data_IF_810824773844
#
_entry.id   IF_810824773844
#
_cell.length_a   1.000
_cell.length_b   1.000
_cell.length_c   1.000
_cell.angle_alpha   90.00
_cell.angle_beta   90.00
_cell.angle_gamma   90.00
#
_symmetry.space_group_name_H-M   'P 1'
#
loop_
_entity.id
_entity.type
_entity.pdbx_description
1 polymer ?
#
# COMPACT_ATOMS: atom_id res chain seq x y z
N UNK A 1 40.38 -37.68 -25.70
CA UNK A 1 39.58 -36.51 -25.59
C UNK A 1 39.41 -36.49 -24.11
N UNK A 2 39.25 -35.76 -23.04
CA UNK A 2 39.09 -35.63 -21.69
C UNK A 2 37.47 -35.23 -21.61
N UNK A 3 36.94 -35.82 -20.92
CA UNK A 3 35.65 -35.28 -20.20
C UNK A 3 35.40 -33.99 -19.61
N UNK A 4 34.69 -33.02 -19.95
CA UNK A 4 34.72 -31.91 -18.54
C UNK A 4 33.05 -31.98 -18.19
N UNK A 5 33.15 -32.33 -17.05
CA UNK A 5 31.89 -31.72 -16.14
C UNK A 5 31.73 -30.90 -15.66
N UNK A 6 30.74 -30.15 -16.44
CA UNK A 6 30.10 -28.94 -16.20
C UNK A 6 29.38 -28.81 -14.40
N UNK A 7 29.95 -28.51 -13.12
CA UNK A 7 28.95 -28.07 -12.31
C UNK A 7 28.23 -27.11 -11.73
N UNK A 8 27.10 -27.32 -12.09
CA UNK A 8 25.54 -26.71 -12.08
C UNK A 8 26.05 -26.14 -11.10
N UNK A 9 26.14 -24.68 -10.79
CA UNK A 9 25.78 -23.68 -9.44
C UNK A 9 24.51 -23.56 -9.44
N UNK A 10 24.00 -24.43 -7.72
CA UNK A 10 22.82 -23.44 -7.63
C UNK A 10 22.98 -21.95 -7.78
N UNK A 11 21.56 -21.66 -8.23
CA UNK A 11 20.94 -20.39 -8.03
C UNK A 11 20.65 -20.21 -6.74
N UNK A 12 21.24 -19.16 -5.99
CA UNK A 12 20.71 -19.07 -4.86
C UNK A 12 19.51 -18.03 -5.22
N UNK A 13 18.04 -18.23 -4.87
CA UNK A 13 16.98 -17.04 -4.91
C UNK A 13 17.11 -16.35 -3.61
N UNK A 14 17.07 -14.95 -3.96
CA UNK A 14 17.29 -13.93 -2.91
C UNK A 14 15.99 -14.46 -2.39
N UNK A 15 15.68 -14.08 -0.88
CA UNK A 15 14.74 -13.79 0.01
C UNK A 15 13.89 -12.32 -0.41
N UNK A 16 12.28 -12.54 -0.76
CA UNK A 16 11.39 -11.91 -1.16
C UNK A 16 11.12 -11.66 0.42
N UNK A 17 10.01 -10.57 0.61
CA UNK A 17 9.36 -9.88 2.17
C UNK A 17 7.74 -10.26 2.16
N UNK A 18 7.41 -10.26 3.18
CA UNK A 18 5.80 -10.91 3.60
C UNK A 18 5.03 -10.21 4.86
N UNK A 19 4.45 -10.39 5.69
CA UNK A 19 3.70 -9.35 6.51
C UNK A 19 4.00 -9.66 7.92
N UNK A 20 3.59 -8.17 8.90
CA UNK A 20 4.49 -7.85 9.98
C UNK A 20 6.26 -8.45 10.42
N UNK A 21 7.04 -7.48 11.00
CA UNK A 21 8.27 -7.80 10.87
C UNK A 21 8.99 -7.22 11.77
N UNK A 22 10.39 -8.18 12.64
CA UNK A 22 10.94 -7.50 13.65
C UNK A 22 10.88 -6.32 13.00
N UNK A 23 12.00 -5.43 13.63
CA UNK A 23 13.01 -4.24 13.18
C UNK A 23 13.87 -4.23 14.49
N UNK A 24 15.05 -2.88 14.07
CA UNK A 24 15.71 -2.26 14.86
C UNK A 24 15.73 -0.78 14.87
N UNK A 25 16.27 -0.33 15.41
CA UNK A 25 16.12 1.42 15.14
C UNK A 25 17.73 1.79 14.86
N UNK A 26 17.66 2.23 13.49
CA UNK A 26 19.00 2.70 12.43
C UNK A 26 18.98 4.01 12.54
N UNK A 27 20.18 4.64 12.36
CA UNK A 27 20.78 5.81 11.90
C UNK A 27 19.99 6.05 10.37
N UNK A 28 18.64 6.53 10.00
CA UNK A 28 18.18 6.88 9.66
C UNK A 28 16.26 5.88 8.83
N UNK A 29 16.18 5.31 10.14
CA UNK A 29 14.63 5.01 10.79
C UNK A 29 14.58 3.23 11.08
N UNK A 30 13.49 2.81 10.79
CA UNK A 30 13.03 1.62 10.72
C UNK A 30 13.93 0.25 9.77
N UNK A 31 15.31 0.05 10.66
CA UNK A 31 15.64 -1.66 10.02
C UNK A 31 14.77 -2.59 10.44
N UNK A 32 14.48 -3.63 8.88
CA UNK A 32 13.32 -4.96 9.29
C UNK A 32 14.45 -5.32 9.24
N UNK A 33 14.08 -6.43 10.59
CA UNK A 33 15.35 -8.00 10.53
C UNK A 33 14.60 -8.92 10.85
N UNK A 34 15.30 -9.98 10.36
CA UNK A 34 15.13 -11.40 10.63
C UNK A 34 14.83 -11.77 11.63
N UNK A 35 13.55 -12.78 12.14
CA UNK A 35 13.73 -13.47 13.49
C UNK A 35 13.45 -14.75 12.62
N UNK A 36 14.28 -16.10 13.23
CA UNK A 36 14.68 -16.93 13.20
C UNK A 36 13.94 -17.85 13.90
N UNK A 37 13.58 -17.48 15.06
CA UNK A 37 13.38 -18.25 15.90
C UNK A 37 11.33 -18.58 15.92
N UNK A 38 11.20 -17.23 15.66
CA UNK A 38 9.28 -16.94 15.77
C UNK A 38 8.83 -17.08 14.25
N UNK A 39 8.06 -18.41 14.04
CA UNK A 39 7.50 -18.66 12.61
C UNK A 39 6.20 -17.88 13.10
N UNK A 40 5.27 -17.29 11.49
CA UNK A 40 3.70 -17.06 11.31
C UNK A 40 3.08 -18.27 10.85
N UNK A 41 2.38 -19.21 11.79
CA UNK A 41 1.57 -19.94 11.39
C UNK A 41 0.64 -20.27 10.93
N UNK A 42 -0.60 -18.90 10.69
CA UNK A 42 -1.12 -18.14 10.15
C UNK A 42 -1.21 -16.54 9.47
N UNK A 43 -2.00 -15.97 9.31
CA UNK A 43 -2.44 -14.84 8.76
C UNK A 43 -3.90 -15.24 7.94
N UNK A 44 -5.12 -14.48 8.96
CA UNK A 44 -6.19 -14.21 8.48
C UNK A 44 -6.24 -12.72 8.39
N UNK A 45 -6.22 -12.43 6.87
CA UNK A 45 -6.55 -10.76 6.43
C UNK A 45 -7.75 -11.00 5.94
N UNK A 46 -8.26 -9.77 6.34
CA UNK A 46 -9.92 -8.91 5.42
C UNK A 46 -9.71 -7.76 5.39
N UNK A 47 -9.64 -7.37 4.13
CA UNK A 47 -9.81 -5.97 3.41
C UNK A 47 -10.73 -4.96 2.72
N UNK A 48 -11.48 -4.40 3.16
CA UNK A 48 -12.88 -3.44 2.78
C UNK A 48 -11.51 -2.01 2.41
N UNK A 49 -13.07 -1.48 1.49
CA UNK A 49 -12.21 0.46 1.81
C UNK A 49 -12.75 0.98 3.24
N UNK A 50 -13.35 0.49 4.08
CA UNK A 50 -13.84 1.01 5.21
C UNK A 50 -13.07 0.57 6.26
N UNK A 51 -12.09 -0.63 6.12
CA UNK A 51 -11.35 -1.12 7.22
C UNK A 51 -10.29 -2.34 6.63
N UNK A 52 -8.78 -2.35 7.22
CA UNK A 52 -8.25 -3.72 7.15
C UNK A 52 -8.29 -4.22 8.48
N UNK A 53 -8.24 -5.47 8.63
CA UNK A 53 -8.18 -5.84 10.13
C UNK A 53 -7.38 -7.62 9.45
N UNK A 54 -6.24 -7.89 9.98
CA UNK A 54 -5.08 -8.81 10.48
C UNK A 54 -5.49 -10.04 11.41
N UNK A 55 -5.22 -10.72 11.92
CA UNK A 55 -4.96 -11.85 12.72
C UNK A 55 -3.90 -12.97 12.41
N UNK A 56 -2.84 -12.77 12.82
CA UNK A 56 -1.60 -13.70 12.90
C UNK A 56 -1.39 -14.77 14.25
N UNK A 57 -1.10 -15.62 13.74
CA UNK A 57 -0.85 -16.64 15.25
C UNK A 57 1.06 -16.74 14.68
N UNK A 58 1.45 -16.31 15.96
CA UNK A 58 2.72 -16.65 16.09
C UNK A 58 3.17 -17.95 16.73
N UNK A 59 4.51 -18.66 16.52
CA UNK A 59 4.98 -20.04 17.79
C UNK A 59 6.68 -19.18 17.67
N UNK A 60 7.10 -18.86 18.71
CA UNK A 60 8.55 -18.83 19.14
C UNK A 60 9.12 -20.66 19.30
N UNK A 61 9.83 -21.07 18.44
CA UNK A 61 9.94 -22.58 18.50
C UNK A 61 11.66 -22.65 19.01
N UNK A 62 12.03 -21.65 19.56
CA UNK A 62 13.57 -21.54 19.84
C UNK A 62 13.17 -21.92 21.58
N UNK A 63 14.62 -22.14 22.40
CA UNK A 63 14.31 -22.47 23.95
C UNK A 63 13.93 -21.36 24.41
N UNK A 64 14.17 -19.68 24.30
CA UNK A 64 14.53 -18.79 25.30
C UNK A 64 12.92 -17.84 24.91
N UNK A 65 12.87 -16.86 25.42
CA UNK A 65 11.39 -16.25 25.66
C UNK A 65 12.42 -15.07 24.53
N UNK A 66 11.61 -14.62 23.17
CA UNK A 66 12.32 -13.70 22.21
C UNK A 66 11.56 -12.15 22.65
N UNK A 67 12.66 -11.34 23.01
CA UNK A 67 12.03 -9.96 22.99
C UNK A 67 11.79 -9.34 22.08
N UNK A 68 11.17 -8.47 21.26
CA UNK A 68 11.25 -7.91 19.98
C UNK A 68 10.50 -6.88 19.92
N UNK A 69 11.02 -5.95 18.89
CA UNK A 69 10.37 -4.54 18.50
C UNK A 69 9.64 -4.87 17.28
N UNK A 70 8.61 -5.35 17.43
CA UNK A 70 8.17 -5.71 15.87
C UNK A 70 7.09 -4.18 15.20
N UNK A 71 7.63 -4.28 14.33
CA UNK A 71 7.05 -3.19 13.21
C UNK A 71 6.03 -3.87 12.09
N UNK A 72 4.78 -3.17 11.75
CA UNK A 72 3.71 -2.80 10.84
C UNK A 72 3.95 -2.15 9.67
N UNK A 73 4.63 -2.17 8.58
CA UNK A 73 4.13 -1.14 8.09
C UNK A 73 2.85 -0.91 6.65
N UNK A 74 2.99 0.14 6.70
CA UNK A 74 1.69 0.43 5.97
C UNK A 74 2.27 0.67 4.57
N UNK A 75 1.39 0.90 3.25
CA UNK A 75 1.26 1.28 2.04
C UNK A 75 2.19 2.61 2.07
N UNK A 76 3.07 2.37 0.79
CA UNK A 76 3.58 3.82 0.93
C UNK A 76 2.04 4.54 0.03
N UNK A 77 2.42 6.20 0.57
CA UNK A 77 1.62 7.51 -0.06
C UNK A 77 2.52 8.28 -0.92
N UNK A 78 2.19 8.72 -2.01
CA UNK A 78 2.66 9.46 -2.81
C UNK A 78 1.38 10.30 -3.51
N UNK A 79 2.42 11.77 -3.37
CA UNK A 79 1.72 12.78 -3.97
C UNK A 79 1.93 12.48 -5.15
N UNK A 80 1.08 13.04 -6.06
CA UNK A 80 0.77 12.99 -7.95
C UNK A 80 -0.20 14.43 -8.35
N UNK A 81 -0.86 14.88 -7.27
CA UNK A 81 -1.81 16.17 -7.79
C UNK A 81 -3.23 15.43 -8.71
N UNK A 82 -3.20 14.69 -9.54
CA UNK A 82 -3.96 14.19 -9.91
C UNK A 82 -5.09 12.97 -9.43
N UNK A 83 -5.07 12.44 -8.39
CA UNK A 83 -5.58 11.58 -7.55
C UNK A 83 -6.01 11.75 -6.28
N UNK A 84 -7.05 11.44 -5.62
CA UNK A 84 -7.86 11.87 -4.74
C UNK A 84 -7.11 10.78 -3.51
N UNK A 85 -6.23 10.82 -2.67
CA UNK A 85 -6.33 10.07 -1.77
C UNK A 85 -6.87 10.42 -0.41
N UNK A 86 -7.33 9.37 0.37
CA UNK A 86 -7.92 9.41 1.15
C UNK A 86 -7.26 9.26 2.80
N UNK A 87 -6.98 10.17 3.48
CA UNK A 87 -6.44 9.73 4.56
C UNK A 87 -7.74 9.68 6.01
N UNK A 88 -8.49 8.87 6.63
CA UNK A 88 -9.45 8.81 7.44
C UNK A 88 -9.49 9.39 8.76
N UNK A 89 -8.42 9.37 9.05
CA UNK A 89 -8.59 10.75 10.93
C UNK A 89 -7.78 11.87 10.35
N UNK A 90 -7.66 12.94 11.36
CA UNK A 90 -7.30 14.40 11.56
C UNK A 90 -5.80 14.01 12.13
N UNK A 91 -5.82 13.36 13.20
CA UNK A 91 -5.17 12.62 14.05
C UNK A 91 -3.48 12.35 13.81
N UNK A 92 -2.82 13.62 13.28
CA UNK A 92 -1.02 13.11 13.08
C UNK A 92 -0.30 12.28 13.78
N UNK A 93 -0.58 11.52 14.95
CA UNK A 93 0.28 10.44 15.43
C UNK A 93 -0.77 9.42 15.08
N UNK A 94 -1.94 9.03 14.70
CA UNK A 94 -2.46 8.22 14.17
C UNK A 94 -3.64 8.43 12.97
N UNK A 95 -3.03 8.46 11.62
CA UNK A 95 -4.03 8.82 11.00
C UNK A 95 -4.72 7.27 10.24
N UNK A 96 -4.83 6.41 10.39
CA UNK A 96 -5.05 5.47 9.67
C UNK A 96 -6.45 4.80 10.98
N UNK A 97 -6.15 5.30 12.17
CA UNK A 97 -7.03 4.52 13.42
C UNK A 97 -6.34 3.40 13.91
N UNK A 98 -4.93 2.95 13.46
CA UNK A 98 -4.68 1.50 14.11
C UNK A 98 -4.50 1.51 15.29
N UNK A 99 -4.49 -0.07 15.58
CA UNK A 99 -4.92 -0.79 16.59
C UNK A 99 -4.74 -1.94 16.76
N UNK A 100 -3.84 -1.95 17.78
CA UNK A 100 -3.04 -3.74 18.16
C UNK A 100 -3.26 -4.09 19.13
N UNK A 101 -3.26 -5.74 19.30
CA UNK A 101 -3.30 -6.01 20.32
C UNK A 101 -2.56 -7.37 20.31
N UNK A 102 -1.82 -7.83 21.88
CA UNK A 102 -1.09 -8.98 21.95
C UNK A 102 -1.70 -10.08 22.85
N UNK A 103 -2.32 -11.04 22.85
CA UNK A 103 -2.97 -12.41 23.22
C UNK A 103 -4.35 -11.42 23.96
N UNK A 104 -4.98 -10.43 22.93
CA UNK A 104 -6.09 -10.05 23.37
C UNK A 104 -5.92 -8.69 24.21
N UNK A 105 -4.86 -8.49 24.65
CA UNK A 105 -4.52 -7.15 25.34
C UNK A 105 -4.28 -5.88 24.57
N UNK A 106 -4.90 -4.89 24.25
CA UNK A 106 -4.54 -3.94 24.22
C UNK A 106 -2.50 -3.69 24.04
N UNK A 107 -2.26 -2.81 23.37
CA UNK A 107 -0.44 -2.50 23.30
C UNK A 107 -0.75 -1.22 22.47
N UNK A 108 0.21 -0.71 22.94
CA UNK A 108 0.51 0.76 22.74
C UNK A 108 1.38 1.02 21.84
N UNK A 109 0.99 0.84 20.28
CA UNK A 109 1.93 1.48 19.44
C UNK A 109 2.67 2.57 19.16
N UNK A 110 3.90 2.61 18.33
CA UNK A 110 4.65 4.11 17.70
C UNK A 110 4.49 4.30 16.60
N UNK A 111 3.80 5.51 15.95
CA UNK A 111 4.01 5.84 14.69
C UNK A 111 5.34 6.50 13.86
N UNK A 112 6.18 5.65 13.18
CA UNK A 112 7.40 6.89 12.33
C UNK A 112 6.90 7.22 10.82
N UNK A 113 7.21 7.92 10.78
CA UNK A 113 7.08 8.92 9.18
C UNK A 113 8.20 9.28 8.90
N UNK A 114 8.40 8.91 7.37
CA UNK A 114 9.78 9.50 6.65
C UNK A 114 9.00 9.96 5.10
N UNK A 115 9.70 11.33 4.68
CA UNK A 115 9.23 11.47 3.48
C UNK A 115 10.50 11.27 2.75
N UNK A 116 9.72 10.77 1.22
CA UNK A 116 11.27 10.40 0.36
C UNK A 116 11.07 11.08 -0.74
N UNK A 117 12.10 11.82 -1.55
CA UNK A 117 11.88 12.08 -3.20
C UNK A 117 12.66 10.81 -3.67
N UNK A 118 12.88 10.23 -4.63
CA UNK A 118 13.49 9.53 -5.95
C UNK A 118 14.32 8.41 -4.83
N UNK A 119 13.80 7.84 -3.32
CA UNK A 119 14.72 7.04 -2.74
C UNK A 119 15.60 8.16 -2.15
N UNK A 120 15.54 8.84 -1.69
CA UNK A 120 16.57 9.82 -0.64
C UNK A 120 15.70 10.44 0.55
N UNK A 121 16.13 10.26 1.50
CA UNK A 121 15.26 10.44 2.81
C UNK A 121 15.59 12.22 2.56
N UNK A 122 13.71 12.89 2.32
CA UNK A 122 13.87 14.56 2.97
C UNK A 122 12.88 15.05 4.25
N UNK A 123 12.78 14.12 5.01
CA UNK A 123 12.25 14.10 6.45
C UNK A 123 12.77 15.61 6.89
N UNK A 124 13.64 15.65 7.51
CA UNK A 124 14.61 16.86 7.91
C UNK A 124 13.90 18.14 7.33
N UNK A 125 14.48 17.88 5.96
CA UNK A 125 13.69 19.27 4.86
C UNK A 125 12.64 19.60 5.45
N UNK A 126 11.47 18.77 5.05
CA UNK A 126 9.96 19.55 5.08
C UNK A 126 10.19 19.46 6.81
N UNK A 127 10.74 18.82 7.55
CA UNK A 127 10.14 19.54 9.09
C UNK A 127 10.62 20.66 9.67
N UNK A 128 12.39 20.87 8.86
CA UNK A 128 12.57 22.30 8.85
C UNK A 128 12.29 23.45 8.24
N UNK A 129 11.27 23.55 7.41
CA UNK A 129 10.30 24.08 6.51
C UNK A 129 9.00 24.68 6.99
N UNK A 130 8.99 23.63 8.32
CA UNK A 130 7.26 23.53 8.50
C UNK A 130 6.15 22.73 7.82
N UNK A 131 6.73 21.88 6.74
CA UNK A 131 5.72 21.43 6.06
C UNK A 131 5.53 20.35 6.70
N UNK A 132 4.29 20.07 6.45
CA UNK A 132 3.65 18.54 7.34
C UNK A 132 4.78 17.45 6.03
N UNK A 133 4.58 16.19 6.54
CA UNK A 133 4.92 14.87 5.70
C UNK A 133 3.99 13.89 5.02
N UNK A 134 2.80 14.76 5.32
CA UNK A 134 1.65 14.28 4.20
C UNK A 134 1.67 15.07 3.04
N UNK A 135 1.54 14.23 1.93
CA UNK A 135 1.68 14.43 0.56
C UNK A 135 0.26 15.48 0.07
N UNK A 136 -0.92 15.65 0.48
CA UNK A 136 -1.88 16.23 0.30
C UNK A 136 -2.55 17.03 1.36
N UNK A 137 -3.87 17.13 1.65
CA UNK A 137 -4.50 18.63 2.55
C UNK A 137 -4.35 19.83 2.84
N UNK A 138 -4.88 20.14 3.51
CA UNK A 138 -5.35 22.08 3.34
C UNK A 138 -3.79 22.61 3.91
N UNK A 139 -3.37 21.19 4.99
CA UNK A 139 -2.33 22.01 5.86
C UNK A 139 -0.98 21.97 4.88
N UNK A 140 -1.09 20.72 4.34
CA UNK A 140 0.23 21.04 3.59
C UNK A 140 0.69 21.62 2.16
N UNK A 141 -0.75 21.94 1.37
CA UNK A 141 -0.83 22.63 0.71
C UNK A 141 -0.37 24.46 1.20
N UNK A 142 -1.27 24.57 2.80
CA UNK A 142 -0.72 26.02 3.43
C UNK A 142 0.53 26.15 3.67
N UNK A 143 1.13 25.39 3.90
CA UNK A 143 2.40 25.49 4.45
C UNK A 143 3.29 25.69 2.93
N UNK A 144 3.03 24.73 2.15
CA UNK A 144 3.81 24.85 1.07
C UNK A 144 3.73 26.62 0.58
N UNK A 145 2.47 26.75 0.12
CA UNK A 145 2.02 28.38 -0.48
C UNK A 145 2.46 29.35 0.87
N UNK A 146 3.62 28.96 2.02
CA UNK A 146 4.04 30.20 2.60
C UNK A 146 5.14 30.33 2.40
N UNK A 147 6.09 29.29 1.65
CA UNK A 147 7.11 29.56 2.13
C UNK A 147 7.99 30.18 0.90
N UNK A 148 9.27 30.73 1.00
CA UNK A 148 9.79 31.24 0.24
C UNK A 148 10.21 30.84 -1.32
N UNK A 149 10.39 31.51 -2.44
CA UNK A 149 10.78 31.63 -3.58
C UNK A 149 11.92 30.46 -3.75
N UNK A 150 12.93 30.77 -2.69
CA UNK A 150 14.54 29.88 -2.66
C UNK A 150 14.02 28.42 -2.35
N UNK A 151 12.82 28.69 -1.12
CA UNK A 151 12.95 27.12 -0.54
C UNK A 151 11.68 26.17 -2.08
N UNK A 152 11.25 27.16 -2.65
CA UNK A 152 10.44 26.43 -3.62
C UNK A 152 11.24 25.85 -4.62
N UNK A 153 12.29 26.63 -5.15
CA UNK A 153 13.54 26.37 -6.05
C UNK A 153 14.15 24.98 -5.75
N UNK A 154 14.43 25.24 -4.37
CA UNK A 154 14.79 23.55 -3.60
C UNK A 154 14.22 22.84 -3.62
N UNK A 155 12.78 22.79 -3.03
CA UNK A 155 11.74 21.23 -3.23
C UNK A 155 11.54 20.72 -4.39
N UNK A 156 11.95 22.23 -5.53
CA UNK A 156 11.60 21.48 -7.45
C UNK A 156 12.75 20.54 -7.48
N UNK A 157 13.98 21.48 -7.32
CA UNK A 157 14.95 21.06 -7.73
C UNK A 157 15.65 19.14 -7.14
N UNK A 158 14.91 19.21 -5.69
CA UNK A 158 14.88 17.92 -5.27
C UNK A 158 13.92 16.99 -5.45
N UNK A 159 13.01 17.60 -6.40
CA UNK A 159 11.71 16.63 -6.98
C UNK A 159 10.42 16.56 -5.71
N UNK A 160 10.85 17.30 -4.74
CA UNK A 160 9.45 16.77 -3.56
C UNK A 160 8.22 17.87 -4.11
N UNK A 161 8.24 18.80 -5.16
CA UNK A 161 7.14 19.55 -5.68
C UNK A 161 6.89 19.78 -7.13
N UNK A 162 5.94 19.79 -7.65
CA UNK A 162 5.77 20.58 -9.27
C UNK A 162 5.01 21.73 -8.86
N UNK A 163 5.56 22.58 -10.27
CA UNK A 163 5.28 23.82 -10.09
C UNK A 163 4.22 24.05 -10.64
N UNK A 164 2.70 23.87 -10.75
CA UNK A 164 1.21 24.13 -11.47
C UNK A 164 1.19 25.56 -11.57
N UNK A 165 0.73 25.81 -13.00
CA UNK A 165 0.83 27.15 -13.66
C UNK A 165 -0.28 27.15 -14.03
N UNK A 166 -1.43 28.87 -13.21
CA UNK A 166 -2.69 28.63 -14.22
C UNK A 166 -2.83 29.97 -13.99
N UNK A 167 -4.43 30.84 -14.38
CA UNK A 167 -4.75 31.94 -14.29
C UNK A 167 -6.25 31.81 -14.19
N UNK A 168 -6.53 32.21 -12.80
CA UNK A 168 -7.95 32.49 -12.56
C UNK A 168 -8.66 33.12 -12.91
N UNK A 169 -8.02 34.00 -13.35
CA UNK A 169 -8.40 35.74 -14.01
C UNK A 169 -8.12 36.47 -13.53
N UNK A 170 -7.63 36.29 -12.01
CA UNK A 170 -6.71 37.56 -11.21
C UNK A 170 -5.34 37.28 -11.14
N UNK A 171 -4.78 36.50 -12.72
CA UNK A 171 -3.37 36.71 -13.39
C UNK A 171 -2.68 35.12 -12.58
N UNK A 172 -1.55 35.40 -13.28
CA UNK A 172 -0.65 33.80 -13.69
C UNK A 172 -0.27 33.67 -11.72
N UNK A 173 -1.03 32.55 -11.56
CA UNK A 173 -0.05 31.95 -10.15
C UNK A 173 0.31 30.50 -10.44
N UNK A 174 1.35 29.84 -9.33
CA UNK A 174 2.01 29.24 -9.59
C UNK A 174 1.56 28.24 -7.72
N UNK A 175 1.08 26.93 -8.51
CA UNK A 175 1.12 26.36 -6.66
C UNK A 175 1.98 24.96 -7.00
N UNK A 176 2.37 24.86 -5.94
CA UNK A 176 3.02 23.59 -5.85
C UNK A 176 2.81 22.84 -5.23
N UNK A 177 2.63 21.75 -6.25
CA UNK A 177 1.93 20.13 -5.92
C UNK A 177 2.55 19.01 -5.49
N UNK A 178 2.57 18.83 -4.17
CA UNK A 178 3.34 17.70 -3.68
C UNK A 178 3.52 16.34 -4.31
N UNK A 179 4.94 15.58 -4.77
CA UNK A 179 5.15 14.71 -5.25
C UNK A 179 6.02 13.28 -4.43
N UNK A 180 6.18 13.87 -3.11
CA UNK A 180 7.28 12.91 -2.53
C UNK A 180 5.98 11.38 -2.20
N UNK A 181 7.30 10.64 -1.66
CA UNK A 181 6.48 9.43 -1.05
C UNK A 181 6.74 9.12 0.55
N UNK A 182 5.31 9.53 1.24
CA UNK A 182 5.30 9.46 2.55
C UNK A 182 5.21 7.53 2.88
N UNK A 183 6.29 7.31 4.04
CA UNK A 183 6.55 5.84 4.26
C UNK A 183 5.90 6.12 5.87
N UNK A 184 4.87 4.98 6.60
CA UNK A 184 4.57 5.02 7.42
C UNK A 184 4.64 3.89 8.01
N UNK A 185 4.92 3.96 9.18
CA UNK A 185 5.18 2.36 9.77
C UNK A 185 4.68 2.10 11.75
N UNK A 186 4.01 1.12 11.95
CA UNK A 186 4.17 1.28 13.67
C UNK A 186 5.32 0.22 14.10
N UNK A 187 5.12 1.02 15.44
CA UNK A 187 5.86 0.03 16.30
C UNK A 187 5.46 -0.64 17.51
N UNK A 188 5.73 -1.69 18.34
CA UNK A 188 5.53 -2.28 19.76
C UNK A 188 6.53 -3.38 19.91
N UNK A 189 6.61 -3.16 21.07
CA UNK A 189 7.27 -4.56 22.10
C UNK A 189 6.47 -5.44 22.24
N UNK A 190 6.95 -6.64 21.78
CA UNK A 190 6.52 -7.72 21.83
C UNK A 190 7.35 -8.63 22.43
N UNK A 191 7.04 -9.83 23.54
CA UNK A 191 7.51 -10.99 24.20
C UNK A 191 6.76 -11.99 23.71
N UNK A 192 7.33 -12.53 23.15
CA UNK A 192 7.30 -14.51 22.33
C UNK A 192 7.86 -15.43 23.11
N UNK A 193 7.15 -15.81 23.71
CA UNK A 193 7.87 -16.81 25.24
C UNK A 193 7.94 -18.07 24.53
N UNK A 194 8.88 -18.65 24.76
CA UNK A 194 9.77 -20.02 24.81
C UNK A 194 8.42 -21.19 24.74
N UNK A 195 8.27 -21.98 23.02
CA UNK A 195 7.59 -23.06 22.92
C UNK A 195 6.23 -22.49 22.70
N UNK A 196 5.54 -21.17 23.01
CA UNK A 196 4.39 -20.87 22.85
C UNK A 196 4.09 -20.05 21.01
N UNK A 197 2.52 -20.20 21.06
CA UNK A 197 1.80 -19.60 20.12
C UNK A 197 1.21 -18.45 20.59
N UNK A 198 1.39 -17.07 20.18
CA UNK A 198 0.93 -16.04 20.34
C UNK A 198 -0.15 -15.33 19.01
N UNK A 199 -1.23 -15.03 19.70
CA UNK A 199 -1.94 -13.76 19.02
C UNK A 199 -1.95 -12.49 19.35
N UNK A 200 -1.76 -12.31 17.75
CA UNK A 200 -1.42 -10.90 16.99
C UNK A 200 -2.67 -10.37 16.29
N UNK A 201 -3.20 -9.01 16.24
CA UNK A 201 -4.45 -8.70 15.81
C UNK A 201 -4.31 -6.94 15.42
N UNK A 202 -4.48 -6.80 13.78
CA UNK A 202 -4.59 -5.50 13.76
C UNK A 202 -5.46 -4.76 13.41
N UNK A 203 -6.21 -3.54 13.43
CA UNK A 203 -7.52 -2.59 12.54
C UNK A 203 -6.97 -1.71 11.93
N UNK A 204 -7.03 -0.82 11.20
CA UNK A 204 -7.14 0.03 10.39
C UNK A 204 -8.11 0.39 9.31
N UNK A 205 -7.91 1.46 9.14
CA UNK A 205 -8.79 1.94 7.81
C UNK A 205 -7.82 2.24 6.76
N UNK A 206 -8.02 1.78 5.61
CA UNK A 206 -6.98 1.85 4.52
C UNK A 206 -6.81 3.22 4.17
N UNK A 207 -5.98 3.52 3.71
CA UNK A 207 -5.57 4.86 2.61
C UNK A 207 -6.78 4.39 1.17
N UNK A 208 -7.52 4.96 0.95
CA UNK A 208 -8.35 4.63 -0.76
C UNK A 208 -7.61 5.70 -1.28
N UNK A 209 -7.01 5.41 -2.18
CA UNK A 209 -6.69 5.86 -3.90
C UNK A 209 -8.00 6.31 -4.63
N UNK A 210 -8.24 7.18 -5.62
CA UNK A 210 -8.72 7.16 -6.44
C UNK A 210 -9.03 8.04 -7.51
N UNK A 211 -9.56 8.46 -8.67
CA UNK A 211 -10.22 9.16 -10.01
C UNK A 211 -11.74 9.58 -9.54
N UNK A 212 -11.80 10.01 -10.07
CA UNK A 212 -13.58 10.63 -10.52
C UNK A 212 -14.54 9.98 -11.94
N UNK A 213 -13.71 8.95 -12.36
CA UNK A 213 -14.37 8.41 -13.63
C UNK A 213 -13.16 6.94 -13.59
N UNK A 214 -14.01 6.02 -14.61
CA UNK A 214 -13.17 5.22 -15.38
C UNK A 214 -11.96 5.83 -16.44
N UNK A 215 -10.83 5.82 -16.11
CA UNK A 215 -9.87 6.38 -16.99
C UNK A 215 -9.01 5.25 -17.60
N UNK A 216 -8.78 4.43 -17.08
CA UNK A 216 -7.69 2.89 -17.04
C UNK A 216 -7.85 2.64 -18.69
N UNK A 217 -8.80 3.12 -19.66
CA UNK A 217 -9.87 2.37 -20.29
C UNK A 217 -9.50 2.92 -21.90
N UNK A 218 -8.62 4.34 -21.70
CA UNK A 218 -8.17 5.42 -22.69
C UNK A 218 -6.97 5.01 -22.60
N UNK A 219 -7.17 4.90 -24.30
CA UNK A 219 -5.74 4.40 -25.31
C UNK A 219 -4.28 5.61 -25.26
N UNK A 220 -3.22 6.02 -24.95
CA UNK A 220 -2.15 6.34 -25.28
C UNK A 220 -2.52 7.36 -26.42
N UNK A 221 -2.69 8.57 -26.11
CA UNK A 221 -2.72 9.78 -27.87
C UNK A 221 -1.70 9.47 -28.45
N UNK A 222 -0.38 9.25 -28.18
CA UNK A 222 1.15 9.20 -28.54
C UNK A 222 2.11 8.48 -28.12
N UNK A 223 3.04 7.96 -28.37
CA UNK A 223 4.46 7.43 -27.94
C UNK A 223 5.00 7.82 -26.60
N UNK A 224 4.61 9.33 -26.37
CA UNK A 224 5.17 9.12 -25.03
C UNK A 224 3.90 9.65 -23.94
N UNK A 225 2.70 9.45 -24.09
CA UNK A 225 1.80 8.71 -23.31
C UNK A 225 2.19 7.59 -22.61
N UNK A 226 1.56 7.53 -21.13
CA UNK A 226 1.59 6.07 -20.48
C UNK A 226 0.08 5.17 -21.22
N UNK A 227 1.11 4.18 -21.47
CA UNK A 227 -0.02 3.30 -22.05
C UNK A 227 -0.75 2.63 -20.42
N UNK A 228 -1.62 3.45 -19.64
CA UNK A 228 -2.53 3.09 -18.63
C UNK A 228 -3.20 1.84 -18.89
N UNK A 229 -3.74 1.32 -19.67
CA UNK A 229 -4.58 -0.02 -20.17
C UNK A 229 -3.54 -0.82 -20.15
N UNK A 230 -2.44 -0.76 -20.52
CA UNK A 230 -1.13 -2.09 -20.38
C UNK A 230 -1.43 -2.11 -18.57
N UNK A 231 -0.44 -1.22 -18.01
CA UNK A 231 -0.07 -0.70 -16.62
C UNK A 231 -1.03 -1.09 -15.68
N UNK A 232 -2.55 -0.93 -16.10
CA UNK A 232 -3.45 -1.62 -15.09
C UNK A 232 -3.89 -2.62 -15.10
N UNK A 233 -3.19 -3.19 -16.30
CA UNK A 233 -3.53 -5.08 -16.27
C UNK A 233 -2.54 -5.94 -15.76
N UNK A 234 -1.16 -4.92 -15.72
CA UNK A 234 -0.12 -5.87 -15.50
C UNK A 234 -0.51 -5.54 -13.66
N UNK A 235 -0.83 -4.20 -12.88
CA UNK A 235 -1.00 -4.20 -11.82
C UNK A 235 -1.71 -4.88 -10.85
N UNK A 236 -3.43 -4.53 -11.45
CA UNK A 236 -4.50 -4.83 -11.15
C UNK A 236 -4.95 -6.59 -11.24
N UNK A 237 -4.43 -7.10 -12.44
CA UNK A 237 -4.48 -8.75 -13.07
C UNK A 237 -6.03 -8.38 -14.05
N UNK A 238 -6.20 -7.50 -14.39
CA UNK A 238 -7.62 -7.15 -15.24
C UNK A 238 -7.91 -7.85 -16.66
N UNK A 239 -8.42 -8.74 -16.31
CA UNK A 239 -9.20 -9.52 -17.16
C UNK A 239 -9.97 -8.72 -18.29
N UNK A 240 -9.98 -9.39 -19.44
CA UNK A 240 -10.51 -9.47 -20.36
C UNK A 240 -12.02 -8.98 -20.38
N UNK A 241 -12.63 -9.97 -19.24
CA UNK A 241 -13.59 -10.28 -19.43
C UNK A 241 -14.50 -8.78 -18.68
N UNK A 242 -13.43 -8.14 -17.44
CA UNK A 242 -13.72 -7.12 -16.79
C UNK A 242 -13.96 -6.04 -17.91
N UNK A 243 -12.92 -5.93 -18.97
CA UNK A 243 -12.76 -5.29 -19.85
C UNK A 243 -13.92 -4.60 -20.66
N UNK A 244 -14.55 -6.03 -20.97
CA UNK A 244 -15.66 -6.55 -21.76
C UNK A 244 -17.20 -5.77 -20.69
N UNK A 245 -16.90 -5.85 -19.55
CA UNK A 245 -18.03 -5.64 -18.39
C UNK A 245 -18.24 -4.20 -18.93
N UNK A 246 -17.16 -3.30 -18.36
CA UNK A 246 -17.23 -1.60 -18.52
C UNK A 246 -17.05 -1.44 -19.48
N UNK A 247 -17.20 -1.79 -20.97
CA UNK A 247 -17.13 -1.47 -22.65
C UNK A 247 -18.36 -1.70 -22.52
N UNK A 248 -19.14 -3.16 -22.20
CA UNK A 248 -20.60 -2.84 -22.59
C UNK A 248 -21.44 -2.11 -21.54
N UNK A 249 -21.11 -1.24 -20.39
CA UNK A 249 -21.94 -0.17 -19.63
C UNK A 249 -21.61 1.34 -19.67
N UNK A 250 -20.57 1.54 -21.10
CA UNK A 250 -20.31 2.56 -21.42
C UNK A 250 -21.91 3.04 -21.87
N UNK A 251 -22.47 4.61 -21.29
CA UNK A 251 -23.34 4.98 -21.82
C UNK A 251 -23.43 5.97 -23.37
N UNK A 252 -21.99 6.21 -23.67
CA UNK A 252 -21.48 6.55 -24.93
C UNK A 252 -20.36 5.59 -25.39
N UNK A 253 -20.85 5.06 -26.60
CA UNK A 253 -19.54 4.06 -26.85
C UNK A 253 -18.34 4.92 -27.69
N UNK A 254 -18.42 6.00 -27.95
CA UNK A 254 -17.03 6.91 -28.21
C UNK A 254 -15.99 7.33 -26.67
N UNK A 255 -16.85 7.44 -25.95
CA UNK A 255 -16.75 8.06 -24.67
C UNK A 255 -16.51 6.81 -23.47
N UNK A 256 -14.84 7.04 -23.01
CA UNK A 256 -14.97 6.36 -21.64
C UNK A 256 -14.99 6.77 -20.08
N UNK A 257 -15.03 7.90 -20.13
CA UNK A 257 -15.86 8.78 -19.36
C UNK A 257 -17.16 8.54 -18.82
N UNK A 258 -18.17 8.20 -19.84
CA UNK A 258 -19.06 7.59 -19.81
C UNK A 258 -19.71 6.42 -19.18
N UNK A 259 -18.30 5.39 -18.80
CA UNK A 259 -18.83 4.31 -17.78
C UNK A 259 -18.83 4.49 -16.33
N UNK A 260 -20.10 4.27 -15.99
CA UNK A 260 -21.01 4.47 -14.62
C UNK A 260 -20.12 3.73 -13.52
N UNK A 261 -19.08 3.89 -13.45
CA UNK A 261 -17.77 3.70 -12.67
C UNK A 261 -16.86 4.29 -12.47
N UNK A 262 -16.35 4.50 -10.99
CA UNK A 262 -14.82 5.40 -10.54
C UNK A 262 -14.07 4.53 -10.21
N UNK A 263 -12.63 4.58 -10.37
CA UNK A 263 -11.76 3.94 -10.45
C UNK A 263 -11.49 4.08 -8.16
N UNK A 264 -11.51 2.76 -7.50
CA UNK A 264 -10.67 3.53 -6.17
C UNK A 264 -9.76 2.43 -5.65
N UNK A 265 -8.42 2.68 -5.37
CA UNK A 265 -7.13 1.55 -5.24
C UNK A 265 -7.37 1.12 -3.77
N UNK A 266 -6.75 0.13 -3.57
CA UNK A 266 -6.18 -0.16 -2.06
C UNK A 266 -5.39 -0.81 -2.44
N UNK A 267 -3.96 -0.89 -1.92
CA UNK A 267 -2.73 -1.25 -1.70
C UNK A 267 -2.58 -1.51 -0.53
N UNK A 268 -1.91 -3.45 -0.15
CA UNK A 268 -1.98 -3.73 1.23
C UNK A 268 -0.14 -4.09 1.31
N UNK A 269 0.55 -3.64 1.68
CA UNK A 269 1.90 -4.05 2.02
C UNK A 269 1.66 -5.78 2.29
N UNK A 270 2.11 -7.02 1.07
CA UNK A 270 2.00 -8.40 1.95
C UNK A 270 3.58 -8.37 1.42
N UNK A 271 4.49 -7.77 1.39
CA UNK A 271 5.95 -7.78 1.25
C UNK A 271 6.80 -7.47 2.64
N UNK A 272 6.41 -7.36 3.51
CA UNK A 272 7.61 -7.83 4.87
C UNK A 272 7.64 -9.05 5.53
N UNK A 273 7.03 -9.32 6.90
CA UNK A 273 7.12 -10.74 7.03
C UNK A 273 7.17 -11.88 6.49
N UNK A 274 8.00 -12.03 5.53
CA UNK A 274 8.92 -13.21 5.35
C UNK A 274 10.17 -13.66 5.49
N UNK A 275 10.31 -12.08 6.55
CA UNK A 275 11.11 -11.64 8.12
C UNK A 275 10.99 -12.57 9.17
N UNK A 276 10.10 -13.72 9.58
CA UNK A 276 9.53 -14.34 10.24
C UNK A 276 10.28 -15.65 9.67
N UNK A 277 10.44 -17.48 10.42
CA UNK A 277 10.54 -17.74 10.41
C UNK A 277 10.12 -19.14 9.47
N UNK A 278 10.70 -18.71 8.26
CA UNK A 278 10.02 -19.72 6.96
C UNK A 278 8.52 -19.05 6.16
N UNK A 279 7.73 -19.90 5.92
CA UNK A 279 6.51 -19.48 4.99
C UNK A 279 5.85 -19.46 5.59
N UNK A 280 4.08 -18.56 5.45
CA UNK A 280 3.23 -18.41 5.97
C UNK A 280 2.95 -19.62 6.45
N UNK A 281 2.56 -20.44 7.56
CA UNK A 281 1.87 -21.84 7.40
C UNK A 281 0.63 -21.94 6.88
N UNK A 282 -0.30 -20.96 6.81
CA UNK A 282 -1.58 -20.71 6.75
C UNK A 282 -1.63 -19.28 6.33
N UNK A 283 -2.53 -19.01 5.07
CA UNK A 283 -2.75 -17.81 4.92
C UNK A 283 -4.19 -17.95 4.34
N UNK A 284 -5.07 -17.13 4.77
CA UNK A 284 -6.56 -16.35 4.61
C UNK A 284 -6.84 -15.16 3.98
N UNK A 285 -6.73 -14.59 3.05
CA UNK A 285 -7.55 -13.74 2.65
C UNK A 285 -8.67 -13.42 1.99
N UNK A 286 -9.60 -12.53 2.79
CA UNK A 286 -10.60 -11.67 2.43
C UNK A 286 -10.68 -10.78 1.81
N UNK A 287 -11.29 -10.43 0.74
CA UNK A 287 -11.35 -9.18 -0.04
C UNK A 287 -12.96 -8.92 -0.33
N UNK A 288 -13.32 -7.80 0.05
CA UNK A 288 -14.96 -7.59 0.52
C UNK A 288 -14.85 -5.39 -0.39
N UNK A 289 -15.67 -5.81 -1.88
CA UNK A 289 -16.16 -4.58 -2.59
C UNK A 289 -17.46 -3.84 -2.16
N UNK A 290 -17.94 -3.74 -0.60
CA UNK A 290 -18.32 -2.87 -0.14
C UNK A 290 -20.27 -3.33 -0.85
N UNK A 291 -20.25 -2.65 -2.15
CA UNK A 291 -21.45 -2.87 -2.78
C UNK A 291 -21.74 -3.98 -4.12
N UNK A 292 -22.62 -4.65 -3.58
CA UNK A 292 -22.94 -5.74 -4.78
C UNK A 292 -22.74 -5.53 -6.28
N UNK A 293 -23.05 -4.15 -6.57
CA UNK A 293 -23.08 -3.25 -8.04
C UNK A 293 -21.66 -2.94 -8.55
N UNK A 294 -20.57 -2.96 -7.15
CA UNK A 294 -18.93 -2.99 -7.60
C UNK A 294 -18.37 -3.87 -8.49
N UNK A 295 -17.59 -3.71 -9.33
CA UNK A 295 -16.50 -4.42 -9.84
C UNK A 295 -14.78 -4.33 -8.76
N UNK A 296 -14.14 -5.74 -9.10
CA UNK A 296 -13.16 -5.75 -8.21
C UNK A 296 -12.27 -6.19 -9.45
N UNK A 297 -10.77 -6.48 -9.25
CA UNK A 297 -9.48 -6.85 -9.64
C UNK A 297 -8.44 -6.97 -9.02
N UNK A 298 -7.13 -7.66 -8.53
CA UNK A 298 -6.46 -8.18 -7.89
C UNK A 298 -5.79 -9.03 -8.58
N UNK A 299 -4.38 -8.86 -8.52
CA UNK A 299 -3.51 -10.26 -8.62
C UNK A 299 -3.78 -11.24 -7.92
N UNK A 300 -3.51 -12.64 -8.01
CA UNK A 300 -4.21 -14.00 -7.00
C UNK A 300 -3.11 -15.75 -8.01
N UNK A 301 -2.76 -15.92 -7.89
CA UNK A 301 -2.04 -17.01 -8.98
C UNK A 301 -3.05 -18.06 -8.39
N UNK A 302 -3.46 -18.18 -7.10
CA UNK A 302 -4.22 -19.05 -6.73
C UNK A 302 -5.80 -19.19 -7.00
N UNK A 303 -6.96 -20.21 -6.41
CA UNK A 303 -8.36 -19.63 -6.68
C UNK A 303 -8.55 -18.57 -6.16
N UNK A 304 -9.63 -18.11 -6.89
CA UNK A 304 -10.06 -16.27 -6.08
C UNK A 304 -11.84 -17.69 -5.73
N UNK A 305 -12.19 -17.35 -4.52
CA UNK A 305 -13.64 -18.12 -4.30
C UNK A 305 -14.77 -16.86 -3.91
N UNK A 306 -15.79 -16.78 -5.02
CA UNK A 306 -16.31 -15.76 -4.31
C UNK A 306 -17.59 -16.00 -3.47
N UNK A 307 -18.01 -16.01 -2.05
CA UNK A 307 -18.51 -16.40 -0.75
C UNK A 307 -19.87 -15.80 -0.38
N UNK A 308 -19.83 -14.36 -0.76
CA UNK A 308 -21.49 -13.82 -0.72
C UNK A 308 -21.08 -12.50 -1.66
N UNK A 309 -21.92 -11.84 -2.00
CA UNK A 309 -22.43 -10.64 -3.12
C UNK A 309 -21.14 -9.71 -3.04
N UNK A 310 -20.48 -9.26 -1.94
CA UNK A 310 -19.51 -8.70 -2.16
C UNK A 310 -18.15 -9.00 -1.84
N UNK A 311 -17.87 -10.67 -1.07
CA UNK A 311 -17.14 -10.93 -0.45
C UNK A 311 -16.31 -11.90 -1.37
N UNK A 312 -14.99 -12.12 -1.18
CA UNK A 312 -14.25 -12.73 -2.11
C UNK A 312 -13.15 -13.35 -1.39
N UNK A 313 -13.04 -15.06 -1.24
CA UNK A 313 -11.90 -15.88 -0.46
C UNK A 313 -10.72 -16.31 -0.75
N UNK A 314 -9.40 -15.61 -0.48
CA UNK A 314 -8.52 -16.96 -1.33
C UNK A 314 -7.66 -17.52 0.31
N UNK A 315 -7.12 -18.78 -0.29
CA UNK A 315 -6.22 -19.75 0.83
C UNK A 315 -5.11 -20.13 0.23
N UNK A 316 -3.91 -20.28 1.09
CA UNK A 316 -2.84 -20.72 0.31
C UNK A 316 -2.42 -21.59 1.86
N UNK A 317 -1.82 -22.69 1.98
CA UNK A 317 -1.07 -23.53 2.79
C UNK A 317 0.92 -22.66 2.45
N UNK A 318 1.43 -22.94 3.63
CA UNK A 318 3.25 -22.98 3.33
C UNK A 318 3.48 -22.03 2.19
N UNK A 319 2.34 -20.78 2.60
CA UNK A 319 2.80 -19.42 1.35
C UNK A 319 4.09 -19.02 1.20
N UNK A 320 4.68 -18.71 0.63
CA UNK A 320 5.47 -17.35 0.40
C UNK A 320 5.16 -16.39 -0.48
N UNK A 321 5.14 -15.22 -0.06
CA UNK A 321 4.51 -13.99 -0.25
C UNK A 321 5.16 -13.15 -1.26
N UNK A 322 5.05 -12.58 -2.38
CA UNK A 322 5.28 -12.54 -4.12
C UNK A 322 6.29 -11.31 -3.21
N UNK A 323 7.33 -10.84 -4.56
CA UNK A 323 8.09 -9.66 -4.16
C UNK A 323 7.34 -8.79 -4.53
N UNK A 324 5.93 -7.75 -4.78
CA UNK A 324 5.10 -7.02 -5.03
C UNK A 324 3.81 -6.99 -3.69
N UNK A 325 3.47 -5.71 -3.66
CA UNK A 325 2.54 -5.69 -2.68
C UNK A 325 1.19 -6.35 -3.54
N UNK A 326 0.18 -6.25 -2.90
CA UNK A 326 -1.49 -6.58 -2.83
C UNK A 326 -1.68 -5.33 -3.52
N UNK A 327 -1.92 -5.05 -4.74
CA UNK A 327 -2.56 -4.05 -5.27
C UNK A 327 -4.43 -4.46 -5.78
N UNK A 328 -5.76 -3.56 -5.07
CA UNK A 328 -6.66 -3.64 -5.51
C UNK A 328 -7.30 -2.73 -6.38
N UNK A 329 -7.90 -2.75 -6.96
CA UNK A 329 -8.48 -1.98 -8.29
C UNK A 329 -10.16 -2.16 -7.40
N UNK A 330 -10.85 -1.17 -6.67
CA UNK A 330 -12.16 -1.47 -6.92
C UNK A 330 -12.77 -0.84 -8.00
N UNK A 331 -14.10 -0.72 -8.50
CA UNK A 331 -14.58 0.04 -9.53
C UNK A 331 -16.06 0.13 -8.72
N UNK A 332 -16.02 1.31 -8.17
CA UNK A 332 -16.98 1.79 -7.10
C UNK A 332 -18.40 2.38 -8.06
N UNK A 333 -19.53 2.01 -8.45
CA UNK A 333 -20.73 1.86 -9.01
C UNK A 333 -20.99 2.97 -9.20
N UNK A 334 -21.20 4.03 -9.89
CA UNK A 334 -22.11 5.45 -9.94
C UNK A 334 -23.22 4.81 -10.27
N UNK A 335 -23.96 5.72 -9.37
CA UNK A 335 -25.92 5.84 -10.16
C UNK A 335 -25.53 7.32 -10.92
N UNK A 336 -26.60 6.90 -11.82
CA UNK A 336 -26.48 8.29 -13.01
C UNK A 336 -26.71 9.48 -12.43
N UNK A 337 -26.59 10.13 -12.31
CA UNK A 337 -27.26 11.83 -11.95
C UNK A 337 -28.56 11.70 -13.00
N UNK A 338 -29.88 11.79 -12.45
CA UNK A 338 -30.94 11.86 -13.49
C UNK A 338 -31.08 13.36 -14.05
#
# INVERSE_FOLDING_TARGET
MRLFLIAALPLAAAPAIANDTTSQLGTGGLLFVTNENVSMDSEDLSISPDRVSVVYRFTNKGDADDNVLVAFPLPDITGDGDFMVAIPDEDEQNLFGFTTSFDGRPVKSTLHQYAFAFGVDQTELLTSLGVPLAPFGEATQTALNALSDADHDQLVHLGLVIPMQYDDGSGWKTDYTPVWTLKSTYTWEANFPAGKTVEVRHAYTPSVGGTVATTFLTPPYDATDEDRPKIYKEKYCIDDSLIKTLKASMTNKTDFYSIPYVENWISYVWSTGANWSGPIGKFHLTIDKGDPRNLVSFCWDGKVRKTGPTTFEMTADDWVPPEHDLDILLLLRRDTAN
#
